data_IF_768953764725
#
_entry.id   IF_768953764725
#
_cell.length_a   1.000
_cell.length_b   1.000
_cell.length_c   1.000
_cell.angle_alpha   90.00
_cell.angle_beta   90.00
_cell.angle_gamma   90.00
#
_symmetry.space_group_name_H-M   'P 1'
#
loop_
_entity.id
_entity.type
_entity.pdbx_description
1 polymer ?
#
# COMPACT_ATOMS: atom_id res chain seq x y z
N UNK A 1 -0.64 18.58 -29.54
CA UNK A 1 -1.05 17.99 -28.11
C UNK A 1 -1.17 17.02 -28.06
N UNK A 2 -0.81 16.78 -26.79
CA UNK A 2 -0.17 14.90 -26.41
C UNK A 2 -1.76 14.51 -26.34
N UNK A 3 -1.81 13.36 -26.06
CA UNK A 3 -3.15 12.68 -26.08
C UNK A 3 -3.25 12.53 -24.28
N UNK A 4 -4.19 12.99 -23.89
CA UNK A 4 -4.52 12.88 -22.46
C UNK A 4 -3.91 11.68 -21.12
N UNK A 5 -3.75 10.27 -21.81
CA UNK A 5 -3.35 9.51 -21.12
C UNK A 5 -1.55 9.52 -20.84
N UNK A 6 -1.12 10.09 -22.03
CA UNK A 6 0.35 10.43 -21.99
C UNK A 6 1.05 10.42 -20.66
N UNK A 7 0.24 12.13 -20.22
CA UNK A 7 0.46 13.03 -19.19
C UNK A 7 0.24 12.10 -17.72
N UNK A 8 -0.89 11.56 -18.07
CA UNK A 8 -1.34 10.48 -16.54
C UNK A 8 -0.06 9.27 -16.01
N UNK A 9 0.30 8.59 -17.64
CA UNK A 9 1.21 7.40 -17.76
C UNK A 9 2.73 7.83 -17.59
N UNK A 10 2.95 9.48 -17.62
CA UNK A 10 4.54 9.82 -17.26
C UNK A 10 4.31 10.08 -15.80
N UNK A 11 2.92 10.93 -15.31
CA UNK A 11 2.93 11.04 -13.61
C UNK A 11 3.28 9.98 -12.87
N UNK A 12 2.58 8.79 -13.59
CA UNK A 12 2.58 8.01 -12.32
C UNK A 12 4.07 7.06 -12.40
N UNK A 13 4.80 7.19 -14.08
CA UNK A 13 5.76 6.50 -13.65
C UNK A 13 7.20 7.41 -12.93
N UNK A 14 6.74 8.91 -13.52
CA UNK A 14 7.68 9.24 -12.14
C UNK A 14 7.68 9.65 -10.64
N UNK A 15 6.31 9.02 -10.10
CA UNK A 15 6.06 8.71 -8.72
C UNK A 15 6.80 7.53 -8.47
N UNK A 16 6.35 6.42 -9.50
CA UNK A 16 7.12 4.83 -9.10
C UNK A 16 8.58 5.13 -9.26
N UNK A 17 9.13 5.65 -9.77
CA UNK A 17 10.43 5.96 -10.14
C UNK A 17 10.93 7.11 -9.07
N UNK A 18 10.53 7.90 -8.66
CA UNK A 18 10.95 8.70 -7.32
C UNK A 18 11.06 7.64 -6.34
N UNK A 19 9.82 6.74 -5.62
CA UNK A 19 10.06 6.67 -4.46
C UNK A 19 10.46 5.09 -4.63
N UNK A 20 10.56 4.64 -5.68
CA UNK A 20 11.72 3.02 -5.99
C UNK A 20 13.15 4.09 -6.13
N UNK A 21 13.44 4.82 -6.23
CA UNK A 21 15.05 5.03 -5.94
C UNK A 21 15.11 5.56 -4.56
N UNK A 22 14.64 6.29 -4.08
CA UNK A 22 14.56 6.36 -2.52
C UNK A 22 14.37 5.29 -1.06
N UNK A 23 13.25 4.40 -1.88
CA UNK A 23 13.33 3.32 -0.96
C UNK A 23 15.13 2.44 -1.49
N UNK A 24 15.70 2.25 -2.63
CA UNK A 24 16.96 1.57 -2.88
C UNK A 24 18.29 2.38 -2.25
N UNK A 25 18.23 4.06 -1.82
CA UNK A 25 18.96 4.60 -1.25
C UNK A 25 18.59 4.39 0.40
N UNK A 26 17.48 4.09 0.85
CA UNK A 26 17.50 4.00 2.05
C UNK A 26 18.26 2.60 2.13
N UNK A 27 17.89 1.37 1.17
CA UNK A 27 18.87 0.06 1.76
C UNK A 27 20.34 0.02 1.48
N UNK A 28 20.44 0.64 -0.09
CA UNK A 28 22.37 0.36 0.20
C UNK A 28 22.86 1.65 0.23
N UNK A 29 22.15 2.81 0.90
CA UNK A 29 22.97 4.07 1.42
C UNK A 29 23.68 4.86 0.00
N UNK A 30 24.56 5.62 0.39
CA UNK A 30 25.40 6.40 -0.44
C UNK A 30 26.83 5.30 -0.41
N UNK A 31 27.06 4.38 -0.70
CA UNK A 31 28.70 4.14 -0.41
C UNK A 31 29.08 3.58 -1.92
N UNK A 32 30.01 4.34 -2.51
CA UNK A 32 31.05 3.91 -3.64
C UNK A 32 32.09 3.03 -3.61
N UNK A 33 31.94 2.24 -2.64
CA UNK A 33 33.31 1.19 -2.57
C UNK A 33 32.70 -0.39 -1.42
N UNK A 34 32.42 -1.49 -2.10
CA UNK A 34 32.04 -2.93 -1.66
C UNK A 34 32.85 -3.28 -0.43
N UNK A 35 34.07 -2.73 -0.41
CA UNK A 35 35.03 -3.02 0.70
C UNK A 35 34.65 -2.11 2.12
N UNK A 36 34.28 -0.35 2.00
CA UNK A 36 33.43 -0.18 2.88
C UNK A 36 32.34 -0.39 3.47
N UNK A 37 31.26 -1.50 2.32
CA UNK A 37 29.98 -1.71 2.97
C UNK A 37 30.00 -2.84 3.69
N UNK A 38 30.84 -3.62 3.71
CA UNK A 38 31.23 -5.11 4.63
C UNK A 38 31.72 -4.61 6.30
N UNK A 39 31.93 -3.15 6.61
CA UNK A 39 32.30 -2.96 7.90
C UNK A 39 31.59 -1.66 8.56
N UNK A 40 30.48 -1.39 7.80
CA UNK A 40 29.49 -0.21 8.17
C UNK A 40 28.83 -0.97 9.49
N UNK A 41 28.20 -0.10 10.93
CA UNK A 41 27.25 -1.13 11.47
C UNK A 41 25.84 -0.95 10.90
N UNK A 42 24.74 -1.91 10.58
CA UNK A 42 23.22 -1.41 9.87
C UNK A 42 22.54 0.21 10.40
N UNK A 43 23.00 0.51 11.75
CA UNK A 43 22.51 1.30 12.05
C UNK A 43 22.43 2.58 11.33
N UNK A 44 23.71 2.72 10.89
CA UNK A 44 24.00 4.12 9.93
C UNK A 44 22.89 4.54 8.88
N UNK A 45 22.36 3.37 8.50
CA UNK A 45 21.19 4.02 7.63
C UNK A 45 20.01 4.65 8.20
N UNK A 46 19.87 4.60 9.41
CA UNK A 46 18.68 4.89 9.98
C UNK A 46 18.24 6.18 9.25
N UNK A 47 19.07 7.04 9.47
CA UNK A 47 19.00 8.33 9.22
C UNK A 47 18.22 8.38 7.43
N UNK A 48 18.65 7.74 6.46
CA UNK A 48 18.02 7.42 4.93
C UNK A 48 16.86 6.87 5.23
N UNK A 49 16.34 5.70 5.91
CA UNK A 49 15.14 5.21 6.11
C UNK A 49 14.06 6.24 6.86
N UNK A 50 14.37 7.05 7.89
CA UNK A 50 13.42 8.01 8.39
C UNK A 50 12.79 8.72 7.48
N UNK A 51 14.02 9.68 6.69
CA UNK A 51 14.11 10.34 5.32
C UNK A 51 12.85 9.75 4.06
N UNK A 52 13.12 8.69 3.69
CA UNK A 52 12.09 7.92 2.75
C UNK A 52 11.18 7.68 3.30
N UNK A 53 10.90 7.81 4.68
CA UNK A 53 9.62 7.26 5.25
C UNK A 53 9.12 8.69 5.22
N UNK A 54 9.93 9.48 5.56
CA UNK A 54 8.66 11.29 5.90
C UNK A 54 8.05 11.46 4.44
N UNK A 55 9.45 11.27 3.21
CA UNK A 55 8.85 11.41 2.10
C UNK A 55 7.52 10.49 1.50
N UNK A 56 7.46 9.36 1.88
CA UNK A 56 6.48 8.57 1.41
C UNK A 56 5.35 8.68 1.97
N UNK A 57 5.08 9.26 3.24
CA UNK A 57 4.28 10.08 4.56
C UNK A 57 3.57 11.28 3.48
N UNK A 58 4.34 11.91 3.09
CA UNK A 58 4.10 12.92 2.15
C UNK A 58 3.27 12.91 0.84
N UNK A 59 3.83 12.00 0.47
CA UNK A 59 3.51 11.04 -0.96
C UNK A 59 2.36 11.12 -0.44
N UNK A 60 1.51 10.06 0.58
CA UNK A 60 0.21 9.67 0.89
C UNK A 60 -0.80 11.12 0.74
N UNK A 61 -0.11 12.47 2.21
CA UNK A 61 -0.90 13.27 2.18
C UNK A 61 -1.18 14.03 0.69
N UNK A 62 -0.10 13.80 -0.13
CA UNK A 62 -0.21 14.70 -1.42
C UNK A 62 -1.05 13.92 -2.20
N UNK A 63 -1.20 12.56 -2.33
CA UNK A 63 -2.22 12.14 -2.95
C UNK A 63 -3.43 12.14 -2.68
N UNK A 64 -3.68 12.09 -1.27
CA UNK A 64 -5.29 12.21 -0.49
C UNK A 64 -5.62 13.33 -1.13
N UNK A 65 -5.23 14.40 -1.39
CA UNK A 65 -5.40 15.86 -1.70
C UNK A 65 -5.59 16.18 -3.46
N UNK A 66 -5.00 15.62 -3.60
CA UNK A 66 -5.01 15.24 -5.25
C UNK A 66 -6.19 13.84 -6.15
N UNK A 67 -6.80 13.57 -4.66
CA UNK A 67 -8.18 12.53 -5.43
C UNK A 67 -7.77 11.43 -5.70
N UNK A 68 -6.08 11.64 -5.97
CA UNK A 68 -5.36 10.08 -6.83
C UNK A 68 -5.30 8.85 -6.16
N UNK A 69 -5.89 8.09 -6.07
CA UNK A 69 -5.97 6.95 -5.80
C UNK A 69 -4.93 5.83 -5.89
N UNK A 70 -4.00 6.37 -7.19
CA UNK A 70 -2.85 5.57 -7.38
C UNK A 70 -1.53 5.84 -6.82
N UNK A 71 -1.76 7.49 -6.57
CA UNK A 71 -0.76 8.02 -6.33
C UNK A 71 -0.76 7.52 -4.27
N UNK A 72 -2.11 7.74 -3.74
CA UNK A 72 -1.91 6.80 -2.53
C UNK A 72 -1.36 6.05 -1.96
N UNK A 73 -1.90 4.88 -3.08
CA UNK A 73 -1.76 3.24 -2.46
C UNK A 73 0.06 2.91 -2.95
N UNK A 74 0.60 4.17 -3.93
CA UNK A 74 2.11 4.09 -3.93
C UNK A 74 2.84 4.42 -2.35
N UNK A 75 2.60 5.62 -2.11
CA UNK A 75 2.90 5.84 -0.69
C UNK A 75 2.82 5.36 -0.07
N UNK A 76 1.65 4.57 0.35
CA UNK A 76 1.37 3.27 1.53
C UNK A 76 2.14 1.98 1.51
N UNK A 77 2.03 1.69 0.02
CA UNK A 77 2.87 0.69 -0.18
C UNK A 77 4.31 0.62 -0.18
N UNK A 78 4.98 1.68 -0.39
CA UNK A 78 6.37 1.97 -0.77
C UNK A 78 6.75 2.24 1.18
N UNK A 79 6.19 3.01 1.55
CA UNK A 79 6.15 3.02 3.36
C UNK A 79 6.61 1.94 4.33
N UNK A 80 5.48 1.23 3.63
CA UNK A 80 5.33 -0.06 4.36
C UNK A 80 6.46 -1.14 3.95
N UNK A 81 6.67 -0.97 2.61
CA UNK A 81 7.93 -1.99 2.29
C UNK A 81 9.19 -1.14 2.75
N UNK A 82 9.55 -0.24 2.89
CA UNK A 82 11.03 0.39 3.19
C UNK A 82 10.34 0.09 4.58
N UNK A 83 9.60 0.23 6.07
CA UNK A 83 9.39 -0.40 7.73
C UNK A 83 9.79 -1.87 7.56
N UNK A 84 9.23 -2.38 6.57
CA UNK A 84 9.27 -3.66 6.52
C UNK A 84 10.44 -4.33 6.25
N UNK A 85 11.59 -3.89 5.27
CA UNK A 85 12.75 -4.33 4.96
C UNK A 85 13.88 -3.83 5.83
N UNK A 86 13.56 -3.18 6.53
CA UNK A 86 13.85 -2.52 7.94
C UNK A 86 13.48 -3.50 9.26
N UNK A 87 12.57 -3.36 9.74
CA UNK A 87 11.78 -4.41 10.31
C UNK A 87 12.26 -6.00 10.26
N UNK A 88 12.08 -6.12 8.82
CA UNK A 88 13.07 -7.46 8.98
C UNK A 88 14.99 -7.48 8.81
N UNK A 89 15.38 -6.93 9.23
CA UNK A 89 16.69 -6.17 9.21
C UNK A 89 16.71 -6.26 10.71
N UNK A 90 16.48 -5.37 11.71
CA UNK A 90 16.72 -5.36 12.81
C UNK A 90 15.66 -6.43 13.71
N UNK A 91 14.90 -6.91 12.97
CA UNK A 91 14.33 -8.33 13.90
C UNK A 91 14.33 -9.81 13.49
N UNK A 92 14.90 -9.79 12.45
CA UNK A 92 16.18 -11.14 12.15
C UNK A 92 17.32 -11.48 13.44
N UNK A 93 17.94 -10.83 13.69
CA UNK A 93 19.16 -11.03 14.53
C UNK A 93 18.84 -10.57 16.01
N UNK A 94 17.72 -10.02 16.14
CA UNK A 94 17.48 -9.42 17.56
C UNK A 94 16.25 -10.36 17.82
N UNK A 95 15.61 -11.13 17.45
CA UNK A 95 13.74 -11.76 17.89
C UNK A 95 14.30 -13.08 17.15
N UNK A 96 14.18 -14.05 18.07
CA UNK A 96 13.83 -15.65 17.60
C UNK A 96 12.53 -15.81 17.21
N UNK A 97 13.58 -16.49 15.71
CA UNK A 97 12.61 -17.07 14.28
C UNK A 97 11.42 -17.38 14.41
N UNK A 98 11.06 -18.01 16.05
CA UNK A 98 9.37 -18.64 15.57
C UNK A 98 8.66 -16.84 16.01
N UNK A 99 9.19 -15.95 16.75
CA UNK A 99 8.11 -14.84 16.89
C UNK A 99 8.35 -13.95 15.77
N UNK A 100 8.72 -13.95 15.15
CA UNK A 100 9.25 -13.47 13.62
C UNK A 100 7.99 -14.11 12.71
N UNK A 101 7.87 -15.48 12.76
CA UNK A 101 6.80 -16.21 11.71
C UNK A 101 5.54 -15.95 12.58
N UNK A 102 5.35 -15.58 13.90
CA UNK A 102 4.51 -15.79 14.38
C UNK A 102 3.27 -14.14 14.57
N UNK A 103 4.40 -13.49 14.38
CA UNK A 103 4.00 -11.72 13.76
C UNK A 103 3.76 -11.58 12.39
N UNK A 104 4.51 -12.45 11.36
CA UNK A 104 3.74 -12.61 9.92
C UNK A 104 2.65 -13.46 10.03
N UNK A 105 2.15 -14.49 10.59
CA UNK A 105 1.13 -15.10 10.93
C UNK A 105 -0.21 -14.03 11.52
N UNK A 106 0.06 -13.30 12.71
CA UNK A 106 -1.11 -12.25 12.72
C UNK A 106 -0.94 -11.06 12.13
N UNK A 107 0.03 -10.87 11.52
CA UNK A 107 0.09 -9.56 10.20
C UNK A 107 -1.16 -10.21 9.04
N UNK A 108 -1.00 -11.00 8.40
CA UNK A 108 -1.56 -11.71 7.54
C UNK A 108 -3.01 -12.10 7.46
N UNK A 109 -3.01 -12.76 9.30
CA UNK A 109 -4.44 -12.53 9.57
C UNK A 109 -5.00 -11.08 10.00
N UNK A 110 -4.70 -10.24 10.27
CA UNK A 110 -4.96 -8.93 10.28
C UNK A 110 -5.61 -8.31 9.14
N UNK A 111 -4.59 -8.42 7.91
CA UNK A 111 -4.68 -7.83 6.83
C UNK A 111 -6.20 -8.68 5.97
N UNK A 112 -5.83 -9.98 5.96
CA UNK A 112 -7.17 -10.64 5.73
C UNK A 112 -8.17 -10.65 6.22
N UNK A 113 -8.52 -10.68 7.44
CA UNK A 113 -9.92 -10.01 8.39
C UNK A 113 -10.51 -8.93 7.81
N UNK A 114 -9.62 -7.99 7.36
CA UNK A 114 -10.08 -6.55 6.99
C UNK A 114 -10.23 -6.93 5.94
N UNK A 115 -9.97 -7.50 5.20
CA UNK A 115 -10.21 -7.91 3.53
C UNK A 115 -11.87 -8.35 3.48
N UNK A 116 -11.92 -9.03 4.17
CA UNK A 116 -13.06 -10.31 4.19
C UNK A 116 -14.24 -9.48 4.87
N UNK A 117 -14.40 -8.15 5.71
CA UNK A 117 -15.12 -7.20 6.46
C UNK A 117 -15.65 -6.35 5.00
N UNK A 118 -14.68 -5.82 4.30
CA UNK A 118 -14.96 -5.58 3.36
C UNK A 118 -15.69 -5.78 1.90
N UNK A 119 -15.14 -7.04 1.55
CA UNK A 119 -15.83 -7.83 0.88
C UNK A 119 -17.27 -8.27 1.39
N UNK A 120 -17.68 -8.42 2.71
CA UNK A 120 -19.23 -8.75 3.16
C UNK A 120 -19.94 -7.43 3.11
N UNK A 121 -19.55 -6.16 3.50
CA UNK A 121 -19.85 -5.54 3.29
C UNK A 121 -20.36 -4.93 2.24
N UNK A 122 -19.94 -4.85 0.94
CA UNK A 122 -20.41 -5.21 -0.64
C UNK A 122 -21.24 -5.87 -0.80
N UNK A 123 -21.21 -6.88 -0.53
CA UNK A 123 -22.00 -8.04 -0.71
C UNK A 123 -23.69 -7.99 -0.03
N UNK A 124 -23.59 -7.28 1.15
CA UNK A 124 -24.68 -6.64 2.37
C UNK A 124 -25.57 -5.93 0.73
N UNK A 125 -24.87 -4.74 0.50
CA UNK A 125 -25.04 -3.56 -0.62
C UNK A 125 -25.74 -4.14 -1.53
N UNK A 126 -25.22 -5.31 -2.26
CA UNK A 126 -25.73 -5.39 -3.57
C UNK A 126 -27.01 -6.50 -3.35
N UNK A 127 -27.16 -7.29 -2.16
CA UNK A 127 -28.21 -8.13 -2.39
C UNK A 127 -29.73 -7.42 -1.43
N UNK A 128 -29.13 -5.51 -0.98
CA UNK A 128 -29.80 -4.96 -0.45
C UNK A 128 -30.79 -3.70 -2.24
N UNK A 129 -29.93 -3.72 -2.27
CA UNK A 129 -30.17 -3.25 -3.89
C UNK A 129 -31.18 -4.44 -4.56
N UNK A 130 -30.69 -5.11 -5.19
CA UNK A 130 -31.35 -6.17 -5.55
C UNK A 130 -32.69 -6.31 -4.89
N UNK A 131 -33.27 -6.88 -3.50
CA UNK A 131 -34.27 -6.65 -3.42
C UNK A 131 -35.22 -5.62 -2.91
N UNK A 132 -35.00 -5.03 -2.85
CA UNK A 132 -35.51 -3.65 -3.53
C UNK A 132 -36.10 -3.39 -5.01
N UNK A 133 -35.43 -3.44 -5.94
CA UNK A 133 -35.99 -3.92 -7.31
C UNK A 133 -36.93 -5.16 -8.22
N UNK A 134 -36.48 -6.15 -7.01
CA UNK A 134 -37.46 -7.23 -7.40
C UNK A 134 -39.02 -7.21 -6.85
N UNK A 135 -38.98 -6.27 -5.24
CA UNK A 135 -40.38 -5.97 -4.69
C UNK A 135 -41.09 -4.80 -5.50
N UNK A 136 -40.49 -4.13 -6.34
CA UNK A 136 -41.25 -2.81 -7.38
C UNK A 136 -41.62 -3.68 -8.55
N UNK A 137 -40.88 -4.36 -9.00
CA UNK A 137 -41.26 -5.22 -10.34
C UNK A 137 -42.24 -5.85 -10.06
N UNK A 138 -42.78 -6.74 -8.65
CA UNK A 138 -43.66 -7.41 -8.75
C UNK A 138 -44.62 -6.90 -8.42
N UNK A 139 -44.70 -5.73 -7.79
CA UNK A 139 -46.12 -4.66 -7.46
C UNK A 139 -46.69 -3.72 -8.70
N UNK A 140 -45.53 -3.75 -9.49
CA UNK A 140 -46.12 -2.92 -10.98
C UNK A 140 -46.76 -4.06 -12.07
N UNK A 141 -46.28 -5.31 -11.70
CA UNK A 141 -47.04 -6.42 -12.75
C UNK A 141 -48.53 -6.81 -12.45
N UNK A 142 -48.58 -6.44 -10.91
CA UNK A 142 -49.82 -6.99 -10.13
C UNK A 142 -51.21 -5.95 -10.30
N UNK A 143 -50.38 -4.57 -11.08
CA UNK A 143 -51.37 -3.58 -11.22
C UNK A 143 -52.11 -3.87 -12.75
N UNK A 144 -51.10 -4.22 -13.47
CA UNK A 144 -51.38 -4.74 -15.06
C UNK A 144 -52.54 -5.98 -15.55
N UNK A 145 -52.77 -6.67 -14.15
CA UNK A 145 -53.49 -7.64 -14.78
C UNK A 145 -54.95 -7.60 -14.32
N UNK A 146 -55.69 -6.39 -13.78
CA UNK A 146 -57.10 -6.24 -13.66
C UNK A 146 -57.75 -5.49 -14.50
#
# INVERSE_FOLDING_TARGET
MLPANLKDATRFMGWLYLLSALWLISIIGNYNSAAAWSNVPQWHFIHWAILSGIICLAAIIYGIRQDDAVTRTFGMVFLLINLYTRFFEYFWDSLHKTVFFALLAVSFWFIGSRAEKLWQLTQQQATKHGSADQSNNDHSNTDKTD
#
